data_IF_014331301787
#
_entry.id   IF_014331301787
#
_cell.length_a   1.000
_cell.length_b   1.000
_cell.length_c   1.000
_cell.angle_alpha   90.00
_cell.angle_beta   90.00
_cell.angle_gamma   90.00
#
_symmetry.space_group_name_H-M   'P 1'
#
loop_
_entity.id
_entity.type
_entity.pdbx_description
1 polymer ?
#
# COMPACT_ATOMS: atom_id res chain seq x y z
N UNK A 1 18.11 -19.56 14.94
CA UNK A 1 17.56 -19.14 14.18
C UNK A 1 16.81 -19.98 13.14
N UNK A 2 17.72 -21.17 12.63
CA UNK A 2 16.63 -21.67 12.09
C UNK A 2 15.11 -22.49 12.00
N UNK A 3 15.01 -22.59 13.67
CA UNK A 3 14.42 -22.96 14.04
C UNK A 3 12.88 -22.21 14.15
N UNK A 4 13.03 -20.97 14.28
CA UNK A 4 12.04 -20.25 14.09
C UNK A 4 11.36 -19.88 13.10
N UNK A 5 12.52 -19.41 11.63
CA UNK A 5 11.63 -19.57 10.64
C UNK A 5 10.52 -20.16 10.06
N UNK A 6 11.16 -22.12 10.51
CA UNK A 6 10.78 -23.52 10.52
C UNK A 6 9.37 -23.15 10.58
N UNK A 7 9.10 -22.85 12.30
CA UNK A 7 7.65 -22.86 12.79
C UNK A 7 6.84 -21.86 11.92
N UNK A 8 7.60 -20.13 11.59
CA UNK A 8 6.57 -19.30 11.07
C UNK A 8 6.30 -20.32 9.13
N UNK A 9 6.92 -20.75 8.72
CA UNK A 9 6.61 -21.32 7.24
C UNK A 9 5.98 -22.61 7.42
N UNK A 10 5.93 -23.14 8.73
CA UNK A 10 4.67 -24.02 8.69
C UNK A 10 3.25 -23.33 9.56
N UNK A 11 3.43 -22.39 9.51
CA UNK A 11 1.76 -21.13 9.75
C UNK A 11 1.36 -20.96 8.90
N UNK A 12 2.72 -19.83 8.12
CA UNK A 12 2.26 -19.50 6.71
C UNK A 12 3.52 -19.47 5.91
N UNK A 13 3.27 -20.48 4.91
CA UNK A 13 4.59 -20.75 4.13
C UNK A 13 4.65 -19.67 2.78
N UNK A 14 3.21 -18.73 2.55
CA UNK A 14 3.73 -17.73 1.48
C UNK A 14 3.19 -16.47 2.41
N UNK A 15 3.84 -15.72 3.23
CA UNK A 15 2.59 -14.32 3.80
C UNK A 15 3.06 -13.44 2.96
N UNK A 16 1.74 -13.04 2.82
CA UNK A 16 1.55 -11.50 2.29
C UNK A 16 1.82 -9.83 2.58
N UNK A 17 2.12 -9.02 2.13
CA UNK A 17 2.10 -8.03 2.97
C UNK A 17 0.08 -7.66 2.96
N UNK A 18 0.01 -6.97 3.97
CA UNK A 18 -1.36 -6.38 4.01
C UNK A 18 -2.47 -5.36 3.18
N UNK A 19 -0.86 -4.32 2.83
CA UNK A 19 -1.44 -3.20 1.88
C UNK A 19 -1.75 -3.65 0.25
N UNK A 20 -3.02 -3.03 0.60
CA UNK A 20 -3.75 -3.10 -1.25
C UNK A 20 -2.70 -2.70 -2.72
N UNK A 21 -2.69 -2.92 -3.42
CA UNK A 21 -1.69 -2.51 -4.55
C UNK A 21 -1.76 -3.14 -5.79
N UNK A 22 -2.14 -2.33 -6.71
CA UNK A 22 -2.10 -2.90 -8.41
C UNK A 22 -0.48 -3.13 -9.02
N UNK A 23 -0.07 -2.34 -8.66
CA UNK A 23 1.73 -2.62 -9.48
C UNK A 23 2.46 -1.81 -8.52
N UNK A 24 3.41 -1.74 -9.08
CA UNK A 24 4.94 -1.51 -8.28
C UNK A 24 4.91 -0.20 -7.75
N UNK A 25 4.53 1.05 -8.58
CA UNK A 25 4.37 1.73 -8.48
C UNK A 25 3.34 2.52 -6.90
N UNK A 26 1.66 1.92 -7.48
CA UNK A 26 0.75 2.02 -6.23
C UNK A 26 1.17 1.13 -4.75
N UNK A 27 2.08 0.39 -4.77
CA UNK A 27 3.24 -0.44 -3.49
C UNK A 27 3.97 0.38 -3.12
N UNK A 28 4.77 1.43 -4.09
CA UNK A 28 5.93 2.39 -3.41
C UNK A 28 4.80 3.53 -2.60
N UNK A 29 3.90 3.75 -3.04
CA UNK A 29 2.88 4.86 -2.74
C UNK A 29 2.20 4.53 -1.54
N UNK A 30 1.70 3.24 -1.72
CA UNK A 30 0.81 2.86 -0.26
C UNK A 30 2.17 2.59 0.89
N UNK A 31 3.27 1.68 0.45
CA UNK A 31 4.30 1.87 1.96
C UNK A 31 4.76 3.22 2.36
N UNK A 32 4.39 4.58 1.26
CA UNK A 32 4.79 5.67 1.78
C UNK A 32 4.14 6.64 2.54
N UNK A 33 2.71 6.11 2.32
CA UNK A 33 1.55 6.43 3.27
C UNK A 33 1.43 5.78 4.52
N UNK A 34 2.08 4.56 4.50
CA UNK A 34 1.97 3.95 5.90
C UNK A 34 2.68 4.46 7.21
N UNK A 35 3.77 4.85 6.77
CA UNK A 35 4.29 5.82 8.11
C UNK A 35 3.43 6.00 9.16
N UNK A 36 3.61 5.31 10.36
CA UNK A 36 2.79 6.30 11.47
C UNK A 36 1.08 6.15 11.50
N UNK A 37 1.08 4.86 10.24
CA UNK A 37 -0.98 4.59 9.80
C UNK A 37 -0.75 3.30 10.04
N UNK A 38 -1.76 2.93 9.65
CA UNK A 38 -2.36 1.38 10.22
C UNK A 38 -2.48 0.96 8.80
N UNK A 39 -2.29 -0.45 7.83
CA UNK A 39 -2.52 -1.13 6.82
C UNK A 39 -3.72 -1.01 6.54
N UNK A 40 -4.80 -1.04 6.95
CA UNK A 40 -5.93 -0.20 7.25
C UNK A 40 -6.76 0.80 6.71
N UNK A 41 -6.12 1.82 7.16
CA UNK A 41 -5.78 3.48 7.30
C UNK A 41 -5.76 3.53 5.52
N UNK A 42 -4.76 2.75 5.58
CA UNK A 42 -3.31 3.41 4.29
C UNK A 42 -5.06 2.72 3.17
N UNK A 43 -5.23 1.57 3.00
CA UNK A 43 -5.64 0.64 1.99
C UNK A 43 -7.54 1.66 2.01
N UNK A 44 -7.97 2.37 3.20
CA UNK A 44 -8.88 3.03 2.84
C UNK A 44 -9.02 4.38 1.89
N UNK A 45 -7.32 4.54 2.11
CA UNK A 45 -7.51 5.95 1.59
C UNK A 45 -6.49 6.16 -0.03
N UNK A 46 -6.18 4.80 0.27
CA UNK A 46 -5.64 4.35 -1.39
C UNK A 46 -6.24 3.54 -2.44
N UNK A 47 -7.61 3.05 -1.73
CA UNK A 47 -8.76 2.04 -2.90
C UNK A 47 -8.92 3.21 -3.62
N UNK A 48 -9.96 4.54 -3.38
CA UNK A 48 -10.40 5.07 -4.28
C UNK A 48 -9.24 5.88 -4.93
N UNK A 49 -7.88 6.32 -4.59
CA UNK A 49 -7.38 6.84 -5.38
C UNK A 49 -6.66 6.37 -6.56
N UNK A 50 -6.34 4.62 -6.05
CA UNK A 50 -6.06 3.89 -7.09
C UNK A 50 -6.80 3.35 -8.41
N UNK A 51 -7.92 3.45 -7.83
CA UNK A 51 -9.11 3.31 -8.87
C UNK A 51 -8.84 4.91 -10.23
N UNK A 52 -8.45 5.58 -9.80
CA UNK A 52 -8.21 6.72 -10.45
C UNK A 52 -7.11 7.18 -10.96
N UNK A 53 -5.56 6.81 -10.28
CA UNK A 53 -4.58 6.37 -10.53
C UNK A 53 -3.39 5.69 -10.35
N UNK A 54 -2.61 4.85 -11.26
CA UNK A 54 -1.82 3.79 -11.16
C UNK A 54 -0.51 4.19 -11.80
N UNK A 55 -0.56 5.23 -12.38
CA UNK A 55 1.25 5.80 -12.76
C UNK A 55 1.26 7.17 -12.11
N UNK A 56 3.04 7.15 -12.41
CA UNK A 56 3.34 8.78 -11.99
C UNK A 56 2.57 9.63 -12.65
N UNK A 57 2.80 9.37 -13.63
CA UNK A 57 2.50 10.52 -14.46
C UNK A 57 0.21 11.14 -14.05
N UNK A 58 -0.60 10.28 -13.74
CA UNK A 58 -1.56 10.50 -13.75
C UNK A 58 -1.47 10.89 -12.08
N UNK A 59 -0.74 10.82 -11.06
CA UNK A 59 -0.73 11.29 -10.04
C UNK A 59 0.03 12.92 -10.41
N UNK A 60 0.62 13.21 -10.86
CA UNK A 60 0.83 15.09 -11.21
C UNK A 60 -0.52 14.92 -11.99
N UNK A 61 -1.33 14.49 -12.86
CA UNK A 61 -2.34 15.13 -13.13
C UNK A 61 -3.49 15.72 -12.25
N UNK A 62 -3.44 14.51 -11.14
CA UNK A 62 -4.42 14.56 -10.30
C UNK A 62 -4.34 16.15 -9.56
N UNK A 63 -2.82 16.54 -8.95
CA UNK A 63 -2.78 17.49 -8.38
C UNK A 63 -2.75 17.21 -6.90
N UNK A 64 -2.14 18.08 -5.96
CA UNK A 64 -2.06 18.13 -4.83
C UNK A 64 -3.21 18.29 -4.15
N UNK A 65 -3.76 19.19 -4.50
CA UNK A 65 -5.16 19.58 -3.60
C UNK A 65 -6.15 18.16 -3.85
N UNK A 66 -6.48 17.48 -4.74
CA UNK A 66 -7.44 16.54 -4.90
C UNK A 66 -6.60 14.89 -4.33
N UNK A 67 -5.39 15.52 -4.43
CA UNK A 67 -4.57 13.73 -3.23
C UNK A 67 -4.62 13.97 -1.99
N UNK A 68 -4.52 15.83 -1.65
CA UNK A 68 -4.99 15.64 -0.42
C UNK A 68 -6.58 15.39 0.42
N UNK A 69 -7.08 14.71 -0.75
CA UNK A 69 -8.57 14.85 -0.19
C UNK A 69 -8.81 13.31 -0.50
N UNK A 70 -8.05 12.91 -0.60
CA UNK A 70 -7.64 10.94 -0.74
C UNK A 70 -7.10 10.58 0.80
N UNK A 71 -5.94 11.27 0.99
CA UNK A 71 -5.38 10.77 2.16
C UNK A 71 -5.42 11.29 3.45
N UNK A 72 -6.30 11.79 4.02
CA UNK A 72 -6.72 12.32 5.39
C UNK A 72 -6.35 11.84 6.65
#
# INVERSE_FOLDING_TARGET
MEAVFHVFRGIEPEPRGELDYVNAYTLLVAVALSAQATDVSVNAATKPLFEQVTTPAQMLALGEERLKGFIK
#
